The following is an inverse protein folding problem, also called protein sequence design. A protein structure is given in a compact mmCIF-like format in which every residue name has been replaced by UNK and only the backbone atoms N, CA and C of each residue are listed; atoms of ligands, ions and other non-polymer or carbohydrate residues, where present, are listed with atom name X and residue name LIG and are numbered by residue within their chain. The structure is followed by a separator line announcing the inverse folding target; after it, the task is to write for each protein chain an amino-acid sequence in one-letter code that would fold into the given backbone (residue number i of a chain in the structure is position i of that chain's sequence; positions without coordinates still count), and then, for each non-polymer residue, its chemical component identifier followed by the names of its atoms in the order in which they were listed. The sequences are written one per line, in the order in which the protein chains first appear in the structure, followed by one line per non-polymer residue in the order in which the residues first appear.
data_IF_841451803917
#
_entry.id   IF_841451803917
#
_cell.length_a   1.000
_cell.length_b   1.000
_cell.length_c   1.000
_cell.angle_alpha   90.00
_cell.angle_beta   90.00
_cell.angle_gamma   90.00
#
_symmetry.space_group_name_H-M   'P 1'
#
loop_
_entity.id
_entity.type
_entity.pdbx_description
1 polymer ?
#
# COMPACT_ATOMS: atom_id res chain seq x y z
N UNK A 1 4.89 -7.77 4.65
CA UNK A 1 4.50 -6.79 6.09
C UNK A 1 3.21 -7.21 6.88
N UNK A 2 3.33 -6.70 8.29
CA UNK A 2 2.26 -7.72 8.63
C UNK A 2 1.33 -5.98 9.66
N UNK A 3 0.28 -5.43 8.97
CA UNK A 3 -0.63 -4.44 9.48
C UNK A 3 -2.08 -4.67 10.24
N UNK A 4 -2.27 -3.98 11.13
CA UNK A 4 -3.41 -4.67 11.99
C UNK A 4 -3.84 -3.07 11.91
N UNK A 5 -5.34 -3.45 11.63
CA UNK A 5 -6.42 -2.45 11.26
C UNK A 5 -6.67 -1.54 12.82
N UNK A 6 -6.77 -2.41 13.68
CA UNK A 6 -6.94 -2.04 15.54
C UNK A 6 -5.66 -1.39 15.76
N UNK A 7 -4.88 -0.30 16.41
CA UNK A 7 -3.76 -0.42 16.75
C UNK A 7 -4.09 -0.84 18.09
N UNK A 8 -2.61 -1.12 18.66
CA UNK A 8 -2.02 -1.56 19.87
C UNK A 8 -2.39 -0.99 20.96
N UNK A 9 -2.53 0.44 20.77
CA UNK A 9 -2.69 1.30 22.07
C UNK A 9 -4.67 1.74 21.99
N UNK A 10 -4.86 1.26 21.56
CA UNK A 10 -6.38 1.12 21.78
C UNK A 10 -7.10 -0.14 22.14
N UNK A 11 -6.59 -1.53 22.09
CA UNK A 11 -6.60 -2.78 22.58
C UNK A 11 -6.19 -2.35 24.17
N UNK A 12 -4.89 -1.50 23.93
CA UNK A 12 -4.17 -1.39 25.44
C UNK A 12 -4.98 -0.30 26.21
N UNK A 13 -5.79 0.92 25.52
CA UNK A 13 -6.39 1.51 26.61
C UNK A 13 -8.05 0.74 26.86
N UNK A 14 -8.19 -0.03 26.10
CA UNK A 14 -9.97 -1.10 26.21
C UNK A 14 -9.21 -1.93 27.43
N UNK A 15 -8.03 -2.67 27.67
CA UNK A 15 -8.06 -3.42 28.57
C UNK A 15 -7.42 -2.55 29.85
N UNK A 16 -7.06 -1.48 29.84
CA UNK A 16 -6.81 -0.31 31.03
C UNK A 16 -8.34 0.27 31.60
N UNK A 17 -9.06 0.55 30.75
CA UNK A 17 -9.72 1.74 31.20
C UNK A 17 -11.60 0.96 31.07
N UNK A 18 -11.66 0.10 30.67
CA UNK A 18 -12.78 -0.66 30.68
C UNK A 18 -13.45 -1.45 31.99
N UNK A 19 -14.65 -1.43 32.75
CA UNK A 19 -15.25 -1.80 33.68
C UNK A 19 -15.24 -3.45 33.31
N UNK A 20 -16.01 -4.06 32.05
CA UNK A 20 -16.37 -5.06 31.92
C UNK A 20 -15.09 -6.03 31.36
N UNK A 21 -15.58 -7.16 31.79
CA UNK A 21 -14.54 -7.67 32.39
C UNK A 21 -14.37 -8.34 31.01
N UNK A 22 -15.93 -8.84 30.11
CA UNK A 22 -15.41 -9.24 28.96
C UNK A 22 -14.04 -8.87 27.98
N UNK A 23 -15.07 -7.25 27.81
CA UNK A 23 -14.18 -6.20 26.55
C UNK A 23 -12.31 -6.49 27.07
N UNK A 24 -11.96 -6.47 28.40
CA UNK A 24 -10.86 -6.46 29.31
C UNK A 24 -9.97 -7.74 28.77
N UNK A 25 -10.86 -8.86 28.68
CA UNK A 25 -10.42 -10.24 28.12
C UNK A 25 -10.15 -10.55 26.89
N UNK A 26 -11.08 -9.60 26.09
CA UNK A 26 -10.77 -9.81 24.63
C UNK A 26 -9.85 -8.93 23.91
N UNK A 27 -9.93 -7.93 24.46
CA UNK A 27 -8.64 -7.08 24.22
C UNK A 27 -6.95 -7.31 24.42
N UNK A 28 -6.84 -7.95 25.61
CA UNK A 28 -6.08 -8.79 25.98
C UNK A 28 -5.37 -9.70 25.66
N UNK A 29 -6.60 -10.87 24.98
CA UNK A 29 -6.31 -12.06 24.03
C UNK A 29 -5.88 -11.00 22.35
N UNK A 30 -6.86 -10.28 21.84
CA UNK A 30 -6.30 -9.95 20.92
C UNK A 30 -5.21 -9.20 20.54
N UNK A 31 -4.83 -8.53 21.54
CA UNK A 31 -2.98 -8.10 21.51
C UNK A 31 -2.06 -8.86 21.32
N UNK A 32 -2.31 -9.89 22.05
CA UNK A 32 -1.48 -11.32 22.64
C UNK A 32 -1.11 -11.90 21.11
N UNK A 33 -2.93 -12.31 20.22
CA UNK A 33 -2.67 -13.24 18.91
C UNK A 33 -1.49 -12.25 17.96
N UNK A 34 -2.09 -10.79 18.63
CA UNK A 34 -1.57 -9.78 17.36
C UNK A 34 0.13 -9.76 17.45
N UNK A 35 0.21 -9.92 18.62
CA UNK A 35 2.20 -9.58 18.88
C UNK A 35 2.36 -10.90 18.39
N UNK A 36 1.45 -11.67 18.34
CA UNK A 36 2.53 -13.41 18.10
C UNK A 36 2.32 -13.33 16.30
N UNK A 37 1.48 -13.14 15.98
CA UNK A 37 1.17 -12.87 14.03
C UNK A 37 2.60 -12.06 14.08
N UNK A 38 2.59 -10.57 14.41
CA UNK A 38 3.91 -9.89 13.85
C UNK A 38 4.77 -10.79 14.22
N UNK A 39 5.27 -11.61 15.11
CA UNK A 39 6.37 -11.86 15.08
C UNK A 39 7.02 -13.32 14.51
N UNK A 40 5.66 -13.86 13.27
CA UNK A 40 6.08 -14.81 13.00
C UNK A 40 7.03 -14.55 11.18
N UNK A 41 7.86 -14.89 11.13
CA UNK A 41 8.56 -15.08 9.50
C UNK A 41 7.69 -15.81 8.94
N UNK A 42 7.17 -14.48 7.77
CA UNK A 42 6.70 -15.26 6.09
C UNK A 42 7.79 -15.65 5.46
N UNK A 43 7.80 -16.90 5.02
CA UNK A 43 8.99 -17.28 3.85
C UNK A 43 8.22 -16.84 3.02
N UNK A 44 8.56 -16.63 1.74
CA UNK A 44 8.30 -15.89 0.58
C UNK A 44 7.13 -17.08 0.17
N UNK A 45 6.03 -16.98 -0.47
CA UNK A 45 5.34 -18.16 -0.87
C UNK A 45 5.92 -18.85 -1.71
N UNK A 46 5.92 -20.67 -2.26
CA UNK A 46 6.10 -21.19 -3.03
C UNK A 46 5.07 -21.44 -3.44
N UNK A 47 5.46 -20.65 -5.38
CA UNK A 47 4.60 -20.37 -5.97
C UNK A 47 3.31 -21.03 -6.20
N UNK A 48 2.38 -20.01 -6.45
CA UNK A 48 0.82 -20.54 -6.20
C UNK A 48 0.61 -21.42 -7.57
N UNK A 49 0.35 -22.92 -7.47
CA UNK A 49 0.11 -23.88 -8.58
C UNK A 49 -1.50 -23.21 -9.41
N UNK A 50 -1.09 -22.77 -10.54
CA UNK A 50 -2.32 -22.21 -11.42
C UNK A 50 -3.01 -22.92 -11.51
N UNK A 51 -4.34 -22.83 -11.35
CA UNK A 51 -5.37 -23.90 -11.86
C UNK A 51 -6.38 -23.13 -12.70
N UNK A 52 -6.61 -23.04 -13.91
CA UNK A 52 -6.96 -22.55 -15.11
C UNK A 52 -8.82 -22.75 -14.89
N UNK A 53 -9.15 -21.64 -14.26
CA UNK A 53 -10.75 -21.78 -14.89
C UNK A 53 -10.52 -20.32 -15.69
N UNK A 54 -11.71 -20.27 -16.31
CA UNK A 54 -11.54 -18.68 -17.58
C UNK A 54 -12.17 -18.23 -16.47
N UNK A 55 -11.48 -16.79 -15.78
CA UNK A 55 -11.45 -15.70 -15.50
C UNK A 55 -11.96 -14.96 -15.95
N UNK A 56 -12.69 -13.66 -15.95
CA UNK A 56 -13.52 -12.26 -16.34
C UNK A 56 -11.42 -11.88 -15.63
N UNK A 57 -11.04 -11.23 -16.45
CA UNK A 57 -9.90 -10.06 -15.90
C UNK A 57 -10.43 -9.09 -14.66
N UNK A 58 -9.56 -9.51 -13.44
CA UNK A 58 -9.62 -8.48 -12.33
C UNK A 58 -10.41 -8.40 -11.45
N UNK A 59 -10.78 -9.93 -11.26
CA UNK A 59 -11.96 -10.46 -9.78
C UNK A 59 -11.73 -11.74 -9.27
N UNK A 60 -10.48 -12.81 -9.12
CA UNK A 60 -10.02 -13.68 -8.52
C UNK A 60 -9.81 -13.39 -7.24
N UNK A 61 -10.97 -13.78 -6.49
CA UNK A 61 -11.19 -13.78 -5.13
C UNK A 61 -11.73 -15.47 -4.44
N UNK A 62 -10.95 -15.79 -3.50
CA UNK A 62 -11.25 -16.79 -2.56
C UNK A 62 -11.64 -16.43 -1.08
N UNK A 63 -12.69 -16.83 -0.54
CA UNK A 63 -13.36 -16.34 0.95
C UNK A 63 -13.48 -17.75 1.28
N UNK A 64 -12.61 -17.87 2.65
CA UNK A 64 -12.22 -19.01 3.60
C UNK A 64 -13.23 -19.07 5.05
N UNK A 65 -13.75 -19.62 5.84
CA UNK A 65 -14.36 -19.19 6.83
C UNK A 65 -13.18 -20.50 8.41
N UNK A 66 -13.00 -19.81 9.05
CA UNK A 66 -12.34 -20.11 10.09
C UNK A 66 -13.14 -20.85 11.23
N UNK A 67 -14.09 -20.94 10.98
CA UNK A 67 -15.08 -21.26 12.08
C UNK A 67 -15.13 -21.14 13.37
N UNK A 68 -14.37 -19.53 14.13
CA UNK A 68 -14.06 -19.10 15.06
C UNK A 68 -12.82 -19.80 15.58
N UNK A 69 -12.02 -20.36 14.68
CA UNK A 69 -11.04 -21.36 14.93
C UNK A 69 -9.48 -20.35 14.71
N UNK A 70 -8.14 -20.34 14.60
CA UNK A 70 -7.02 -19.59 14.11
C UNK A 70 -6.18 -20.66 13.10
N UNK A 71 -6.78 -21.50 12.75
CA UNK A 71 -6.80 -22.03 11.48
C UNK A 71 -6.25 -21.49 10.06
N UNK A 72 -5.69 -20.88 8.98
CA UNK A 72 -5.13 -20.32 8.02
C UNK A 72 -5.26 -21.06 6.71
N UNK A 73 -5.91 -20.45 5.46
CA UNK A 73 -7.25 -19.47 5.60
C UNK A 73 -8.72 -20.38 6.11
N UNK A 74 -8.59 -21.38 6.68
CA UNK A 74 -10.19 -22.53 6.79
C UNK A 74 -10.20 -23.22 5.76
N UNK A 75 -11.91 -23.08 5.31
CA UNK A 75 -12.56 -23.98 4.87
C UNK A 75 -12.46 -22.95 3.72
N UNK A 76 -12.82 -23.21 2.40
CA UNK A 76 -13.21 -22.74 1.05
C UNK A 76 -14.86 -22.10 1.41
N UNK A 77 -15.17 -21.05 1.42
CA UNK A 77 -17.05 -20.85 1.63
C UNK A 77 -17.19 -20.44 0.37
N UNK A 78 -16.69 -19.21 -0.69
CA UNK A 78 -16.83 -18.82 -1.48
C UNK A 78 -16.05 -18.36 -2.66
N UNK A 79 -16.19 -18.75 -3.78
CA UNK A 79 -15.04 -17.92 -4.69
C UNK A 79 -15.58 -16.92 -5.90
N UNK A 80 -15.52 -16.45 -6.52
CA UNK A 80 -15.65 -15.35 -7.66
C UNK A 80 -16.20 -15.67 -8.46
N UNK A 81 -17.74 -15.15 -8.60
CA UNK A 81 -18.48 -15.51 -9.86
C UNK A 81 -19.64 -15.92 -9.12
N UNK A 82 -19.37 -16.91 -7.78
CA UNK A 82 -20.82 -17.50 -6.67
C UNK A 82 -21.54 -16.73 -6.45
N UNK A 83 -23.29 -17.18 -6.19
CA UNK A 83 -24.17 -16.15 -5.98
C UNK A 83 -23.99 -16.13 -4.26
N UNK A 84 -24.47 -15.09 -3.54
CA UNK A 84 -24.64 -14.85 -2.00
C UNK A 84 -24.62 -16.39 -1.44
N UNK A 85 -23.99 -16.94 -0.06
CA UNK A 85 -24.06 -17.48 0.69
C UNK A 85 -25.19 -17.79 1.81
N UNK A 86 -25.28 -16.89 2.10
CA UNK A 86 -26.44 -16.01 3.22
C UNK A 86 -25.64 -16.05 4.98
N UNK A 87 -24.11 -16.13 4.21
CA UNK A 87 -23.74 -15.41 5.61
C UNK A 87 -23.27 -13.79 5.37
N UNK A 88 -23.72 -13.36 6.72
CA UNK A 88 -23.36 -11.80 6.07
C UNK A 88 -21.71 -11.27 6.14
N UNK A 89 -20.45 -11.77 6.80
CA UNK A 89 -19.78 -11.92 6.75
C UNK A 89 -18.49 -12.38 5.57
N UNK A 90 -19.08 -13.24 4.86
CA UNK A 90 -18.78 -13.45 3.82
C UNK A 90 -19.52 -12.66 2.68
N UNK A 91 -20.47 -12.22 2.62
CA UNK A 91 -20.90 -12.03 1.62
C UNK A 91 -20.75 -10.61 1.54
N UNK A 92 -20.57 -9.58 2.52
CA UNK A 92 -19.66 -8.37 2.68
C UNK A 92 -18.58 -8.31 2.42
N UNK A 93 -17.89 -9.29 2.95
CA UNK A 93 -16.53 -9.65 2.14
C UNK A 93 -16.09 -9.50 0.96
N UNK A 94 -17.17 -10.50 0.54
CA UNK A 94 -16.74 -10.43 -1.25
C UNK A 94 -17.30 -9.70 -2.04
N UNK A 95 -18.44 -8.46 -1.77
CA UNK A 95 -18.68 -6.67 -1.76
C UNK A 95 -16.94 -6.15 -2.04
N UNK A 96 -16.94 -6.13 -0.86
CA UNK A 96 -15.45 -5.30 -0.63
C UNK A 96 -14.03 -5.97 -1.52
N UNK A 97 -14.18 -6.90 -1.75
CA UNK A 97 -13.13 -7.47 -2.61
C UNK A 97 -13.17 -7.04 -3.98
N UNK A 98 -14.18 -7.41 -4.19
CA UNK A 98 -14.60 -6.53 -5.83
C UNK A 98 -14.84 -5.36 -5.94
N UNK A 99 -15.56 -4.55 -5.10
CA UNK A 99 -15.25 -3.27 -5.61
C UNK A 99 -13.82 -2.60 -5.43
N UNK A 100 -12.73 -3.31 -4.24
CA UNK A 100 -11.42 -2.82 -4.20
C UNK A 100 -10.94 -3.23 -5.32
N UNK A 101 -10.95 -4.34 -5.70
CA UNK A 101 -10.34 -5.28 -6.81
C UNK A 101 -10.71 -4.26 -8.16
N UNK A 102 -11.81 -3.67 -8.41
CA UNK A 102 -12.45 -2.96 -10.07
C UNK A 102 -11.53 -1.71 -9.23
N UNK A 103 -11.26 -0.96 -8.17
CA UNK A 103 -10.80 0.43 -8.18
C UNK A 103 -9.24 0.30 -8.52
N UNK A 104 -8.87 -0.85 -8.24
CA UNK A 104 -7.24 -1.09 -8.54
C UNK A 104 -7.59 -1.13 -10.65
N UNK A 105 -8.20 -2.24 -10.98
CA UNK A 105 -7.85 -2.43 -12.31
C UNK A 105 -8.83 -0.85 -12.43
N UNK A 106 -9.35 -0.23 -12.34
CA UNK A 106 -9.82 1.74 -12.71
C UNK A 106 -8.03 2.07 -13.32
N UNK A 107 -7.21 1.57 -12.33
CA UNK A 107 -5.88 2.34 -12.67
C UNK A 107 -4.86 1.23 -12.88
N UNK A 108 -5.43 0.30 -13.85
CA UNK A 108 -4.68 -0.29 -14.52
C UNK A 108 -3.57 -1.35 -14.04
N UNK A 109 -4.58 -1.88 -13.08
CA UNK A 109 -3.33 -2.65 -11.97
C UNK A 109 -4.16 -4.10 -12.03
N UNK A 110 -3.51 -4.86 -12.13
CA UNK A 110 -4.40 -6.39 -12.44
C UNK A 110 -3.71 -7.15 -10.67
N UNK A 111 -5.07 -7.19 -10.09
CA UNK A 111 -4.98 -7.67 -8.26
C UNK A 111 -3.53 -7.23 -7.43
N UNK A 112 -3.61 -7.28 -6.25
CA UNK A 112 -2.57 -6.68 -5.39
C UNK A 112 -0.98 -6.52 -6.00
N UNK A 113 -0.59 -7.57 -6.74
CA UNK A 113 0.27 -7.63 -7.04
C UNK A 113 0.47 -7.26 -8.34
N UNK A 114 -0.17 -6.67 -9.05
CA UNK A 114 -0.08 -6.78 -10.63
C UNK A 114 -0.07 -7.54 -11.70
N UNK A 115 0.04 -8.60 -11.48
CA UNK A 115 0.43 -9.86 -11.92
C UNK A 115 -1.17 -10.97 -11.95
N UNK A 116 -2.13 -10.16 -11.45
CA UNK A 116 -3.35 -10.98 -11.25
C UNK A 116 -3.40 -12.37 -10.73
N UNK A 117 -2.49 -11.87 -9.29
CA UNK A 117 -2.96 -12.74 -8.01
C UNK A 117 -3.79 -13.14 -7.53
N UNK A 118 -4.44 -14.44 -6.75
CA UNK A 118 -5.60 -14.39 -6.33
C UNK A 118 -5.81 -13.87 -4.82
N UNK A 119 -7.19 -13.32 -4.69
CA UNK A 119 -7.16 -12.85 -3.56
C UNK A 119 -7.56 -13.44 -2.20
N UNK A 120 -7.05 -13.64 -1.20
CA UNK A 120 -7.71 -14.85 -0.22
C UNK A 120 -7.82 -13.75 0.59
N UNK A 121 -9.43 -14.02 1.35
CA UNK A 121 -9.80 -13.70 2.44
C UNK A 121 -10.20 -14.60 3.72
N UNK A 122 -9.85 -14.36 4.80
CA UNK A 122 -10.39 -15.62 5.99
C UNK A 122 -11.77 -14.95 6.78
N UNK A 123 -12.70 -15.18 7.01
CA UNK A 123 -13.54 -14.58 7.84
C UNK A 123 -13.89 -15.55 8.91
N UNK A 124 -14.62 -15.28 10.41
CA UNK A 124 -14.42 -15.63 11.34
C UNK A 124 -13.20 -16.06 12.35
N UNK A 125 -12.75 -15.35 11.74
CA UNK A 125 -11.26 -15.24 12.87
C UNK A 125 -11.55 -15.31 14.18
N UNK A 126 -10.94 -16.53 15.21
CA UNK A 126 -11.10 -16.75 16.46
C UNK A 126 -12.45 -16.40 16.79
N UNK A 127 -12.54 -16.33 18.13
CA UNK A 127 -13.87 -15.72 18.78
C UNK A 127 -13.70 -14.29 19.66
N UNK A 128 -14.87 -13.39 19.05
CA UNK A 128 -14.70 -12.47 19.81
C UNK A 128 -13.29 -11.47 18.99
N UNK A 129 -12.54 -11.56 17.89
CA UNK A 129 -11.93 -11.21 17.57
C UNK A 129 -11.26 -9.58 17.37
N UNK A 130 -11.42 -8.58 17.83
CA UNK A 130 -11.12 -7.30 17.78
C UNK A 130 -10.09 -6.88 16.86
N UNK A 131 -10.12 -7.15 15.56
CA UNK A 131 -9.24 -6.75 14.79
C UNK A 131 -9.35 -7.22 12.91
N UNK A 132 -8.75 -6.66 12.10
CA UNK A 132 -8.90 -7.01 10.86
C UNK A 132 -7.13 -7.02 10.30
N UNK A 133 -6.61 -7.70 9.98
CA UNK A 133 -5.26 -7.69 9.02
C UNK A 133 -4.76 -8.31 7.68
N UNK A 134 -3.57 -7.78 6.95
CA UNK A 134 -3.08 -8.48 5.88
C UNK A 134 -2.00 -8.88 6.50
N UNK A 135 -2.09 -10.72 6.27
CA UNK A 135 -0.75 -11.30 7.29
C UNK A 135 0.55 -11.14 6.52
N UNK A 136 0.67 -10.74 5.02
CA UNK A 136 1.53 -10.75 4.06
C UNK A 136 1.12 -12.15 2.65
N UNK A 137 -0.40 -12.44 3.24
CA UNK A 137 -0.30 -13.33 2.15
C UNK A 137 -1.54 -13.58 2.00
N UNK A 138 -2.71 -13.35 2.82
CA UNK A 138 -3.93 -13.45 2.65
C UNK A 138 -4.58 -12.15 3.96
N UNK A 139 -5.87 -11.66 3.74
CA UNK A 139 -6.53 -11.05 4.31
C UNK A 139 -7.73 -11.72 5.34
N UNK A 140 -7.41 -11.25 6.56
CA UNK A 140 -8.41 -11.77 7.75
C UNK A 140 -9.10 -11.07 8.53
N UNK A 141 -10.01 -11.10 8.81
CA UNK A 141 -11.13 -10.63 9.63
C UNK A 141 -11.66 -10.94 10.52
N UNK A 142 -11.99 -10.22 12.02
CA UNK A 142 -12.63 -11.27 13.33
C UNK A 142 -14.02 -10.52 13.08
N UNK A 143 -14.74 -11.48 13.99
CA UNK A 143 -16.42 -10.90 14.09
C UNK A 143 -16.67 -9.54 14.99
N UNK A 144 -15.67 -9.10 16.12
CA UNK A 144 -15.26 -8.40 16.62
C UNK A 144 -16.32 -8.80 18.42
N UNK A 145 -16.34 -8.31 19.31
CA UNK A 145 -16.79 -8.46 20.52
C UNK A 145 -18.51 -8.18 20.61
N UNK A 146 -19.20 -7.63 19.77
CA UNK A 146 -20.42 -7.16 19.79
C UNK A 146 -20.80 -6.63 21.16
N UNK A 147 -19.70 -5.87 21.77
CA UNK A 147 -19.52 -4.99 23.17
C UNK A 147 -19.04 -3.50 22.91
N UNK A 148 -17.83 -3.48 22.27
CA UNK A 148 -17.14 -2.31 21.18
C UNK A 148 -16.99 -2.01 19.88
N UNK A 149 -16.39 -3.65 19.42
CA UNK A 149 -16.35 -4.04 17.76
C UNK A 149 -17.68 -4.60 17.52
N UNK A 150 -18.39 -4.05 16.27
CA UNK A 150 -18.85 -5.44 15.47
C UNK A 150 -18.01 -6.14 14.42
N UNK A 151 -18.64 -7.02 13.41
CA UNK A 151 -17.90 -7.76 12.41
C UNK A 151 -16.93 -6.51 11.50
N UNK A 152 -15.81 -6.82 11.28
CA UNK A 152 -14.83 -6.35 10.78
C UNK A 152 -15.06 -6.14 9.24
N UNK A 153 -16.31 -6.86 8.30
CA UNK A 153 -16.05 -7.00 7.01
C UNK A 153 -17.27 -5.63 6.78
N UNK A 154 -17.93 -5.31 7.71
CA UNK A 154 -19.08 -4.50 7.51
C UNK A 154 -18.84 -2.88 6.95
N UNK A 155 -17.74 -2.23 7.87
CA UNK A 155 -17.46 -1.64 6.99
C UNK A 155 -16.10 -1.42 5.34
N UNK A 156 -16.75 -1.33 4.39
CA UNK A 156 -15.93 -1.78 2.77
C UNK A 156 -14.80 -0.75 3.22
N UNK A 157 -14.59 0.06 3.85
CA UNK A 157 -13.32 1.00 3.90
C UNK A 157 -12.58 0.07 4.47
N UNK A 158 -12.88 -0.72 5.77
CA UNK A 158 -11.71 -1.70 6.56
C UNK A 158 -11.14 -2.79 5.63
N UNK A 159 -11.91 -3.61 4.60
CA UNK A 159 -11.41 -4.83 3.60
C UNK A 159 -10.53 -3.84 2.28
N UNK A 160 -11.20 -2.48 2.00
CA UNK A 160 -10.05 -2.09 0.79
C UNK A 160 -9.04 -1.46 1.68
N UNK A 161 -8.98 -0.99 3.05
CA UNK A 161 -7.61 -0.64 3.76
C UNK A 161 -6.76 -1.54 3.72
N UNK A 162 -7.02 -3.17 4.21
CA UNK A 162 -6.52 -4.09 4.12
C UNK A 162 -5.50 -4.45 2.92
N UNK A 163 -6.61 -4.74 1.46
CA UNK A 163 -5.59 -4.65 0.42
C UNK A 163 -5.32 -4.22 0.28
N UNK A 164 -5.20 -2.47 0.26
CA UNK A 164 -3.96 -1.87 -0.20
C UNK A 164 -2.76 -1.70 0.79
N UNK A 165 -2.86 -2.05 1.81
CA UNK A 165 -1.19 -3.10 2.22
C UNK A 165 -0.72 -3.64 1.40
N UNK A 166 -1.70 -4.89 0.62
CA UNK A 166 -0.59 -5.48 -0.09
C UNK A 166 -0.24 -4.62 -1.19
N UNK A 167 -1.25 -3.89 -2.12
CA UNK A 167 -0.81 -3.13 -2.88
C UNK A 167 0.90 -2.40 -2.75
N UNK A 168 0.47 -2.03 -1.16
CA UNK A 168 1.93 -0.85 -1.06
C UNK A 168 3.09 -1.73 -0.87
N UNK A 169 2.65 -3.11 -0.26
CA UNK A 169 3.43 -4.22 -0.28
C UNK A 169 4.47 -4.53 -2.01
N UNK A 170 3.64 -4.54 -2.90
CA UNK A 170 4.15 -4.92 -4.08
C UNK A 170 4.16 -3.90 -5.21
N UNK A 171 4.38 -2.67 -4.06
CA UNK A 171 4.78 -0.93 -5.23
C UNK A 171 5.64 -0.90 -4.54
N UNK A 172 5.81 0.46 -3.60
CA UNK A 172 6.94 0.76 -2.94
C UNK A 172 7.32 0.12 -1.81
N UNK A 173 6.43 -0.89 -1.16
CA UNK A 173 7.06 -1.36 0.13
C UNK A 173 7.46 -0.70 1.14
N UNK A 174 6.88 0.44 1.11
CA UNK A 174 6.79 1.41 2.60
C UNK A 174 7.38 1.22 3.79
N UNK A 175 8.16 0.96 4.41
CA UNK A 175 8.56 0.51 5.46
C UNK A 175 7.74 0.52 6.66
N UNK A 176 7.37 -0.06 7.16
CA UNK A 176 6.29 -0.41 8.28
C UNK A 176 7.09 0.57 9.67
N UNK A 177 7.49 1.52 9.42
CA UNK A 177 8.08 2.60 10.70
C UNK A 177 8.07 3.97 10.52
N UNK A 178 7.95 4.57 11.53
CA UNK A 178 7.76 6.40 11.61
C UNK A 178 6.95 7.02 9.97
N UNK A 179 7.64 8.02 9.57
CA UNK A 179 6.88 8.71 8.33
C UNK A 179 6.32 7.72 7.03
N UNK A 180 7.53 6.80 6.72
CA UNK A 180 7.30 5.75 5.91
C UNK A 180 6.03 5.05 6.04
N UNK A 181 6.10 4.21 7.69
CA UNK A 181 5.25 3.57 8.00
C UNK A 181 3.70 4.51 8.28
N UNK A 182 3.49 5.63 8.86
CA UNK A 182 2.53 6.57 8.59
C UNK A 182 1.86 6.68 6.76
N UNK A 183 2.64 6.51 6.30
CA UNK A 183 2.02 7.09 4.74
C UNK A 183 1.38 5.40 4.55
N UNK A 184 2.39 4.66 4.35
CA UNK A 184 1.78 3.06 4.18
C UNK A 184 -0.04 3.05 4.67
N UNK A 185 0.01 3.27 6.25
CA UNK A 185 -1.24 3.22 7.07
C UNK A 185 -2.07 4.56 6.16
N UNK A 186 -1.79 5.68 5.72
CA UNK A 186 -2.42 6.65 5.11
C UNK A 186 -2.86 5.89 3.57
N UNK A 187 -2.08 5.52 2.96
CA UNK A 187 -2.28 5.12 1.50
C UNK A 187 -3.06 3.63 1.60
N UNK A 188 -3.68 2.67 3.20
CA UNK A 188 -4.52 2.10 2.89
C UNK A 188 -5.87 2.82 3.51
N UNK A 189 -5.97 4.03 4.39
CA UNK A 189 -7.07 4.73 4.48
C UNK A 189 -7.60 5.11 3.18
N UNK A 190 -6.49 5.88 2.51
CA UNK A 190 -7.22 6.48 1.14
C UNK A 190 -7.44 5.57 0.22
N UNK A 191 -7.60 4.43 -0.05
CA UNK A 191 -8.07 3.44 -1.17
C UNK A 191 -9.01 2.70 -0.51
N UNK A 192 -8.82 2.76 0.94
CA UNK A 192 -10.18 2.24 1.52
C UNK A 192 -11.74 3.24 1.26
N UNK A 193 -10.86 4.09 1.74
CA UNK A 193 -12.11 5.68 1.23
C UNK A 193 -12.51 5.93 0.15
N UNK A 194 -11.43 5.68 -0.87
CA UNK A 194 -11.55 5.55 -2.44
C UNK A 194 -12.57 4.62 -2.99
N UNK A 195 -12.79 3.14 -2.20
CA UNK A 195 -13.21 1.83 -2.23
C UNK A 195 -14.80 1.88 -1.77
N UNK A 196 -15.14 2.78 -0.84
CA UNK A 196 -16.29 3.30 0.00
C UNK A 196 -16.99 4.63 -0.77
N UNK A 197 -16.45 5.35 -1.75
CA UNK A 197 -16.82 6.39 -2.36
C UNK A 197 -17.57 5.21 -3.46
N UNK A 198 -16.63 4.87 -4.38
CA UNK A 198 -16.79 4.60 -5.27
C UNK A 198 -18.10 4.02 -5.26
N UNK A 199 -17.89 2.58 -3.83
CA UNK A 199 -19.63 1.92 -3.90
C UNK A 199 -20.16 2.60 -3.96
N UNK A 200 -20.70 3.83 -2.85
CA UNK A 200 -22.05 4.65 -2.81
C UNK A 200 -22.35 5.79 -4.02
N UNK A 201 -21.34 5.95 -5.14
CA UNK A 201 -21.29 6.66 -6.06
C UNK A 201 -21.43 8.20 -5.35
N UNK A 202 -20.29 8.44 -4.83
CA UNK A 202 -20.39 9.69 -3.74
C UNK A 202 -19.28 10.45 -4.45
N UNK A 203 -18.87 12.20 -4.52
CA UNK A 203 -18.57 12.51 -4.73
C UNK A 203 -17.05 12.97 -3.64
N UNK A 204 -16.01 13.63 -3.93
CA UNK A 204 -15.40 14.35 -2.85
C UNK A 204 -15.76 15.37 -1.53
N UNK A 205 -16.97 15.47 -2.23
CA UNK A 205 -17.32 17.34 -1.26
C UNK A 205 -18.61 16.13 -0.37
N UNK A 206 -19.77 15.45 -0.93
CA UNK A 206 -20.14 14.46 -0.16
C UNK A 206 -20.12 13.59 0.72
N UNK A 207 -18.81 12.99 0.58
CA UNK A 207 -17.85 12.19 0.87
C UNK A 207 -17.95 11.82 2.75
N UNK A 208 -18.29 11.38 3.72
CA UNK A 208 -18.36 11.46 4.97
C UNK A 208 -16.58 11.69 5.53
N UNK A 209 -16.05 10.86 4.91
CA UNK A 209 -14.28 11.02 4.80
C UNK A 209 -13.87 9.96 6.48
N UNK A 210 -14.18 9.14 6.69
CA UNK A 210 -14.29 8.50 8.07
C UNK A 210 -14.10 7.09 7.76
N UNK A 211 -12.81 6.80 8.38
CA UNK A 211 -12.44 5.21 7.83
C UNK A 211 -13.23 4.31 9.12
N UNK A 212 -13.92 3.24 8.86
CA UNK A 212 -14.03 2.03 9.88
C UNK A 212 -15.93 2.78 10.12
N UNK A 213 -16.34 3.41 9.24
CA UNK A 213 -17.75 3.96 9.83
C UNK A 213 -18.69 2.94 10.08
N UNK A 214 -19.50 2.92 11.02
CA UNK A 214 -20.14 1.57 11.92
C UNK A 214 -19.50 0.31 12.32
N UNK A 215 -18.12 0.43 12.67
CA UNK A 215 -17.45 -0.92 13.58
C UNK A 215 -17.83 -0.67 14.67
N UNK A 216 -18.06 0.51 15.58
CA UNK A 216 -18.18 0.92 16.78
C UNK A 216 -20.07 0.45 17.18
N UNK A 217 -20.04 -0.41 17.96
CA UNK A 217 -21.49 -0.98 18.59
C UNK A 217 -22.23 0.04 18.77
N UNK A 218 -23.61 0.13 19.09
CA UNK A 218 -23.84 0.90 19.58
C UNK A 218 -24.03 0.85 20.98
N UNK A 219 -23.64 2.29 21.79
CA UNK A 219 -23.21 2.35 22.90
C UNK A 219 -22.09 3.68 23.16
N UNK A 220 -21.16 3.03 22.19
CA UNK A 220 -19.63 3.50 22.00
C UNK A 220 -19.90 5.23 21.15
N UNK A 221 -19.37 5.83 21.86
CA UNK A 221 -19.39 7.57 21.54
C UNK A 221 -18.16 7.80 20.48
N UNK A 222 -18.16 7.03 19.13
CA UNK A 222 -17.61 7.07 18.14
C UNK A 222 -17.78 7.01 16.95
N UNK A 223 -17.73 7.97 15.73
CA UNK A 223 -18.32 7.76 14.55
C UNK A 223 -18.00 6.65 13.69
N UNK A 224 -16.40 6.72 13.97
CA UNK A 224 -15.68 5.79 12.94
C UNK A 224 -14.09 5.60 14.24
N UNK A 225 -13.32 4.84 13.19
CA UNK A 225 -11.83 4.63 14.35
C UNK A 225 -10.83 5.86 13.65
N UNK A 226 -10.89 6.28 12.45
CA UNK A 226 -10.07 7.70 12.11
C UNK A 226 -11.34 8.74 11.20
N UNK A 227 -10.60 9.69 11.58
CA UNK A 227 -11.55 10.58 9.98
C UNK A 227 -10.21 11.47 9.66
N UNK A 228 -10.18 11.36 7.96
CA UNK A 228 -8.97 11.58 7.41
C UNK A 228 -9.53 13.23 6.95
N UNK A 229 -10.28 14.06 7.01
CA UNK A 229 -10.70 15.52 7.29
C UNK A 229 -10.46 15.96 8.38
N UNK A 230 -10.94 15.68 9.62
CA UNK A 230 -10.20 16.30 11.03
C UNK A 230 -9.93 14.92 11.45
N UNK A 231 -8.46 14.84 11.44
CA UNK A 231 -8.10 13.59 12.49
C UNK A 231 -7.49 14.60 13.66
N UNK A 232 -8.16 13.57 14.55
CA UNK A 232 -8.34 13.43 16.17
C UNK A 232 -9.94 13.55 16.45
N UNK A 233 -10.71 13.45 15.79
CA UNK A 233 -12.17 13.64 16.00
C UNK A 233 -13.31 12.79 15.76
N UNK A 234 -12.54 11.64 15.46
CA UNK A 234 -13.25 10.25 15.12
C UNK A 234 -14.34 9.96 16.53
N UNK A 235 -13.65 10.10 17.50
CA UNK A 235 -13.93 9.18 18.98
C UNK A 235 -14.00 9.80 19.83
N UNK A 236 -14.88 10.07 21.00
CA UNK A 236 -14.25 10.51 22.56
C UNK A 236 -14.93 9.54 23.50
N UNK A 237 -14.45 8.35 23.58
CA UNK A 237 -15.32 7.48 24.39
C UNK A 237 -14.56 7.14 25.66
N UNK A 238 -15.06 7.38 26.62
CA UNK A 238 -14.91 6.78 28.46
C UNK A 238 -14.45 5.62 27.60
N UNK A 239 -14.32 4.17 27.47
CA UNK A 239 -13.75 3.12 27.29
C UNK A 239 -12.85 3.37 26.14
N UNK A 240 -12.91 3.67 25.04
CA UNK A 240 -11.90 3.94 23.87
C UNK A 240 -10.78 5.39 24.20
N UNK A 241 -10.63 6.34 25.21
CA UNK A 241 -10.42 7.34 24.98
C UNK A 241 -10.84 8.22 23.93
N UNK A 242 -10.15 9.20 23.89
CA UNK A 242 -10.16 10.37 22.64
C UNK A 242 -9.21 9.91 21.79
N UNK A 243 -9.72 9.93 20.32
CA UNK A 243 -9.30 9.67 18.96
C UNK A 243 -7.63 10.74 19.41
N UNK A 244 -6.10 9.83 19.14
CA UNK A 244 -5.34 10.85 19.02
C UNK A 244 -4.55 10.95 18.18
N UNK A 245 -5.08 10.79 16.73
CA UNK A 245 -4.43 11.02 15.72
C UNK A 245 -3.96 12.79 15.53
N UNK A 246 -3.07 13.10 14.46
CA UNK A 246 -2.71 14.25 14.56
C UNK A 246 -2.58 14.68 13.23
N UNK A 247 -3.43 16.03 12.46
CA UNK A 247 -3.60 16.64 11.62
C UNK A 247 -2.89 17.42 10.41
N UNK A 248 -1.22 17.53 11.45
CA UNK A 248 -0.27 18.50 10.91
C UNK A 248 0.67 18.49 11.77
N UNK A 249 1.65 18.97 10.73
CA UNK A 249 3.37 18.19 11.16
C UNK A 249 3.53 19.59 12.45
N UNK A 250 2.89 20.03 12.73
CA UNK A 250 2.95 21.13 14.06
C UNK A 250 2.81 19.47 15.47
N UNK A 251 2.10 19.25 15.37
CA UNK A 251 1.37 18.29 16.04
C UNK A 251 2.22 17.09 15.96
N UNK A 252 2.86 16.77 15.21
CA UNK A 252 3.61 15.32 15.28
C UNK A 252 4.37 14.94 16.05
N UNK A 253 3.57 13.54 16.43
CA UNK A 253 4.22 12.78 17.59
C UNK A 253 5.40 11.76 17.31
N UNK A 254 6.68 12.73 17.94
CA UNK A 254 7.79 11.59 17.90
C UNK A 254 7.70 10.59 18.86
N UNK A 255 7.85 9.42 18.86
CA UNK A 255 7.58 8.43 19.64
C UNK A 255 8.20 6.76 19.26
N UNK A 256 8.49 6.18 19.71
CA UNK A 256 8.72 4.59 19.61
C UNK A 256 7.90 3.48 19.63
N UNK A 257 6.58 4.17 20.26
CA UNK A 257 5.79 3.07 20.42
C UNK A 257 5.00 3.05 18.99
N UNK A 258 4.08 1.87 18.50
CA UNK A 258 3.19 2.47 17.13
C UNK A 258 4.32 2.45 16.39
N UNK A 259 4.82 1.70 16.35
CA UNK A 259 5.99 1.60 14.78
C UNK A 259 6.80 3.34 14.97
N UNK A 260 6.72 4.03 15.69
CA UNK A 260 7.03 5.16 15.83
C UNK A 260 6.17 5.92 15.38
N UNK A 261 4.60 5.77 15.47
CA UNK A 261 3.43 6.31 15.90
C UNK A 261 2.65 6.60 14.00
N UNK A 262 2.83 5.29 13.70
CA UNK A 262 2.40 5.02 12.50
C UNK A 262 0.96 5.21 11.95
N UNK A 263 0.30 5.10 13.03
CA UNK A 263 -1.33 5.18 12.99
C UNK A 263 -1.56 6.34 13.84
N UNK A 264 -1.06 7.35 14.68
CA UNK A 264 -1.03 8.38 15.33
C UNK A 264 -0.95 9.27 13.92
N UNK A 265 0.19 9.41 13.47
CA UNK A 265 0.99 10.03 12.46
C UNK A 265 0.19 10.32 11.40
N UNK A 266 -0.50 9.29 10.64
CA UNK A 266 -0.95 9.32 9.34
C UNK A 266 -2.24 9.74 9.10
N UNK A 267 -2.81 10.65 10.36
CA UNK A 267 -3.89 11.91 9.69
C UNK A 267 -3.44 13.17 8.90
N UNK A 268 -1.95 13.17 9.23
CA UNK A 268 -1.53 14.17 8.30
C UNK A 268 -1.37 13.83 7.08
N UNK A 269 -0.86 12.58 6.44
CA UNK A 269 -0.93 12.27 4.70
C UNK A 269 -2.68 12.43 4.35
N UNK A 270 -3.60 11.61 5.24
CA UNK A 270 -4.85 11.04 5.19
C UNK A 270 -5.50 12.69 4.92
N UNK A 271 -5.10 13.64 6.00
CA UNK A 271 -6.09 15.27 5.67
C UNK A 271 -5.27 15.93 4.37
N UNK A 272 -3.83 15.77 3.97
CA UNK A 272 -3.59 16.37 2.67
C UNK A 272 -4.31 15.60 1.80
N UNK A 273 -4.68 14.42 1.91
CA UNK A 273 -5.56 13.41 0.57
C UNK A 273 -6.88 14.18 0.11
N UNK A 274 -7.68 14.36 1.73
CA UNK A 274 -8.86 15.01 1.46
C UNK A 274 -9.29 16.26 0.87
N UNK A 275 -7.65 17.36 1.34
CA UNK A 275 -7.62 19.04 1.04
C UNK A 275 -7.57 18.51 -0.91
N UNK A 276 -6.74 17.80 -1.18
CA UNK A 276 -6.48 17.45 -2.75
C UNK A 276 -7.41 17.30 -3.47
N UNK A 277 -8.29 16.05 -2.55
CA UNK A 277 -9.33 15.33 -3.38
C UNK A 277 -10.40 16.44 -3.63
N UNK A 278 -11.08 17.37 -2.67
CA UNK A 278 -12.10 18.32 -2.87
C UNK A 278 -11.71 19.44 -3.86
N UNK A 279 -10.02 19.43 -3.83
CA UNK A 279 -9.84 20.87 -4.58
C UNK A 279 -10.06 20.55 -5.97
N UNK A 280 -9.15 19.22 -6.60
CA UNK A 280 -9.57 18.28 -7.53
C UNK A 280 -11.05 18.34 -8.21
N UNK A 281 -11.78 17.81 -7.14
CA UNK A 281 -13.01 18.05 -7.52
C UNK A 281 -14.01 16.73 -7.71
N UNK A 282 -15.23 16.28 -8.26
CA UNK A 282 -15.44 15.07 -8.58
C UNK A 282 -15.39 13.99 -7.85
N UNK A 283 -15.23 12.89 -8.50
CA UNK A 283 -15.12 11.17 -7.95
C UNK A 283 -14.26 11.26 -7.54
N UNK A 284 -13.39 11.34 -5.95
CA UNK A 284 -11.92 10.88 -5.24
C UNK A 284 -11.30 9.91 -6.14
N UNK A 285 -11.78 8.90 -6.33
CA UNK A 285 -10.98 8.03 -7.05
C UNK A 285 -10.58 7.93 -8.73
N UNK A 286 -11.02 8.53 -9.55
CA UNK A 286 -10.87 8.97 -10.67
C UNK A 286 -9.89 10.36 -10.72
N UNK A 287 -10.12 10.97 -9.72
CA UNK A 287 -9.63 12.31 -9.41
C UNK A 287 -7.92 12.02 -8.85
N UNK A 288 -7.80 12.69 -7.14
CA UNK A 288 -6.75 12.38 -6.57
C UNK A 288 -6.19 11.18 -6.28
N UNK A 289 -7.10 10.26 -5.98
CA UNK A 289 -6.81 8.72 -6.25
C UNK A 289 -5.62 8.02 -6.87
N UNK A 290 -6.08 8.44 -8.21
CA UNK A 290 -4.99 8.37 -9.12
C UNK A 290 -3.68 8.99 -8.91
N UNK A 291 -4.02 10.25 -8.59
CA UNK A 291 -2.02 10.54 -8.50
C UNK A 291 -2.16 10.39 -7.20
N UNK A 292 -2.60 10.09 -6.24
CA UNK A 292 -1.97 9.07 -4.94
C UNK A 292 -1.42 8.07 -5.59
N UNK A 293 -2.04 7.00 -6.59
CA UNK A 293 -1.92 5.74 -6.92
C UNK A 293 -0.55 6.15 -8.03
N UNK A 294 -0.48 6.92 -8.82
CA UNK A 294 0.92 7.40 -9.13
C UNK A 294 2.13 7.54 -8.59
N UNK A 295 1.85 8.44 -7.60
CA UNK A 295 2.93 8.61 -7.13
C UNK A 295 3.17 7.53 -6.15
N UNK A 296 2.64 6.61 -5.59
CA UNK A 296 2.89 5.07 -4.60
C UNK A 296 3.61 4.37 -5.53
N UNK A 297 3.17 4.16 -7.12
CA UNK A 297 4.10 3.41 -8.47
C UNK A 297 5.43 4.02 -8.96
N UNK A 298 5.38 5.18 -8.46
CA UNK A 298 6.59 6.29 -9.37
C UNK A 298 8.00 5.60 -9.20
N UNK A 299 8.57 4.33 -8.19
CA UNK A 299 9.46 4.30 -7.73
C UNK A 299 9.84 4.55 -6.62
N UNK A 300 8.83 4.87 -6.08
CA UNK A 300 9.29 5.65 -4.38
C UNK A 300 10.29 4.29 -3.40
N UNK A 301 11.16 5.26 -2.61
CA UNK A 301 11.82 4.54 -1.73
C UNK A 301 11.14 3.89 -0.53
N UNK A 302 11.08 2.89 -0.32
CA UNK A 302 10.27 2.06 0.93
C UNK A 302 10.88 3.50 1.74
N UNK A 303 11.85 3.78 2.20
CA UNK A 303 12.24 4.97 3.65
C UNK A 303 11.59 6.10 3.28
N UNK A 304 10.94 6.37 2.06
CA UNK A 304 10.43 7.88 1.49
C UNK A 304 9.17 8.80 2.86
N UNK A 305 9.93 9.59 3.10
CA UNK A 305 9.01 10.61 4.23
C UNK A 305 8.07 11.37 3.49
N UNK A 306 7.06 12.01 4.23
CA UNK A 306 5.88 12.64 3.85
C UNK A 306 6.48 14.01 2.78
N UNK A 307 8.03 14.57 2.87
CA UNK A 307 7.94 15.57 1.91
C UNK A 307 8.63 14.69 0.59
N UNK A 308 9.13 13.61 0.25
CA UNK A 308 9.71 13.03 -0.68
C UNK A 308 8.09 12.20 -1.33
N UNK A 309 6.93 11.81 -0.61
CA UNK A 309 5.35 11.33 -0.76
C UNK A 309 5.18 12.81 -1.90
N UNK A 310 4.77 14.02 -0.67
CA UNK A 310 4.39 14.90 -1.31
C UNK A 310 5.19 15.44 -2.40
N UNK A 311 6.13 15.44 -2.45
CA UNK A 311 6.58 15.53 -3.79
C UNK A 311 6.16 14.86 -5.20
N UNK A 312 6.45 13.36 -5.03
CA UNK A 312 5.96 12.48 -5.69
C UNK A 312 4.54 13.07 -6.53
N UNK A 313 3.82 13.02 -5.52
CA UNK A 313 2.27 13.23 -6.21
C UNK A 313 2.12 14.45 -6.31
N UNK A 314 2.78 15.66 -6.48
CA UNK A 314 2.60 16.84 -6.90
C UNK A 314 3.07 16.88 -8.42
N UNK A 315 4.33 15.87 -8.73
CA UNK A 315 4.73 15.48 -10.23
C UNK A 315 3.90 14.43 -10.69
N UNK A 316 2.53 13.82 -9.94
CA UNK A 316 2.19 13.07 -10.89
C UNK A 316 0.70 13.53 -10.94
N UNK A 317 0.39 15.13 -10.97
CA UNK A 317 -0.68 15.67 -10.26
C UNK A 317 -1.37 16.36 -11.35
N UNK A 318 -0.17 16.69 -12.63
CA UNK A 318 -0.49 17.13 -13.99
C UNK A 318 -0.74 18.66 -13.69
N UNK A 319 -2.09 18.98 -14.29
CA UNK A 319 -3.04 20.72 -14.06
C UNK A 319 -3.40 20.53 -12.71
N UNK A 320 -3.44 19.68 -11.85
CA UNK A 320 -3.89 19.59 -10.32
C UNK A 320 -2.52 19.74 -9.68
N UNK A 321 -1.19 20.48 -9.82
CA UNK A 321 0.20 20.43 -9.28
C UNK A 321 -0.37 21.50 -8.02
N UNK A 322 -0.87 22.38 -8.21
CA UNK A 322 -1.25 23.51 -7.42
C UNK A 322 -1.58 23.44 -6.42
N UNK A 323 -3.06 22.38 -6.47
CA UNK A 323 -4.33 22.57 -5.69
C UNK A 323 -3.44 20.88 -4.47
N UNK A 324 -2.60 20.21 -5.13
CA UNK A 324 -1.85 19.08 -4.73
C UNK A 324 -0.68 19.77 -3.31
N UNK A 325 -0.05 20.48 -3.98
CA UNK A 325 1.11 21.54 -3.65
C UNK A 325 0.04 22.46 -1.84
N UNK A 326 -0.90 22.61 -2.20
CA UNK A 326 -1.19 23.56 -1.49
C UNK A 326 -2.08 22.80 -0.20
N UNK A 327 -2.84 21.46 -0.48
CA UNK A 327 -3.07 20.54 0.50
C UNK A 327 -1.88 20.18 1.16
N UNK A 328 -1.04 19.91 0.70
CA UNK A 328 0.47 18.99 1.78
C UNK A 328 0.96 20.78 2.56
N UNK A 329 1.04 22.21 1.59
CA UNK A 329 1.21 22.73 2.68
C UNK A 329 0.44 22.82 3.98
N UNK A 330 -0.79 22.80 3.58
CA UNK A 330 -1.79 23.18 4.67
C UNK A 330 -1.80 22.20 5.46
N UNK A 331 -1.25 20.80 5.47
CA UNK A 331 -0.74 20.04 6.64
C UNK A 331 0.35 20.01 7.50
N UNK A 332 1.28 21.18 6.73
CA UNK A 332 3.00 21.87 6.94
C UNK A 332 3.78 21.11 6.59
N UNK A 333 3.44 20.08 5.58
CA UNK A 333 4.62 19.42 4.49
C UNK A 333 4.63 20.11 3.53
N UNK A 334 6.04 20.36 3.68
CA UNK A 334 6.77 21.38 2.50
C UNK A 334 7.64 20.18 1.03
N UNK A 335 6.38 20.21 -0.16
CA UNK A 335 7.16 19.08 -0.66
C UNK A 335 8.66 19.23 -1.14
N UNK A 336 9.20 17.94 -0.63
CA UNK A 336 11.02 18.25 -1.26
C UNK A 336 11.18 18.74 -2.25
N UNK A 337 12.14 19.54 -2.64
CA UNK A 337 13.15 19.66 -4.14
C UNK A 337 13.19 18.13 -4.36
N UNK A 338 12.65 17.90 -5.86
CA UNK A 338 12.77 16.00 -5.97
C UNK A 338 14.24 16.36 -6.31
N UNK A 339 14.59 15.35 -5.74
CA UNK A 339 15.80 15.03 -6.02
C UNK A 339 15.11 13.45 -6.17
N UNK A 340 13.37 13.19 -6.60
CA UNK A 340 13.04 11.81 -7.08
C UNK A 340 13.96 12.08 -8.43
N UNK A 341 14.18 11.46 -9.18
CA UNK A 341 13.83 11.34 -10.46
C UNK A 341 12.56 11.43 -11.05
N UNK A 342 12.32 12.54 -11.43
CA UNK A 342 11.22 12.81 -12.18
C UNK A 342 11.65 12.18 -13.61
N UNK A 343 10.42 11.83 -14.37
CA UNK A 343 10.42 11.10 -15.14
C UNK A 343 11.77 11.73 -15.98
N UNK A 344 12.84 11.38 -16.07
CA UNK A 344 14.02 12.07 -17.28
C UNK A 344 13.06 12.72 -18.00
N UNK A 345 13.17 13.89 -17.73
CA UNK A 345 13.18 15.06 -19.16
C UNK A 345 13.87 14.42 -20.26
N UNK A 346 13.39 13.89 -21.25
CA UNK A 346 13.80 13.18 -22.04
C UNK A 346 15.28 13.19 -22.22
N UNK A 347 15.94 11.95 -21.68
CA UNK A 347 17.62 12.32 -21.59
C UNK A 347 17.73 12.93 -23.12
N UNK A 348 18.84 13.68 -22.83
CA UNK A 348 19.74 14.16 -24.31
C UNK A 348 19.91 12.58 -24.96
N UNK A 349 19.78 12.45 -26.40
CA UNK A 349 19.77 11.47 -27.00
C UNK A 349 21.33 10.42 -27.11
N UNK A 350 21.77 10.91 -25.96
CA UNK A 350 23.06 10.78 -26.12
C UNK A 350 23.24 10.14 -24.81
N UNK A 351 22.70 10.26 -23.83
CA UNK A 351 23.64 9.29 -22.15
C UNK A 351 22.75 7.75 -22.04
N UNK A 352 23.78 7.16 -21.65
CA UNK A 352 23.61 5.70 -21.40
C UNK A 352 24.12 5.16 -20.20
N UNK A 353 23.00 4.48 -19.49
CA UNK A 353 23.00 4.32 -17.80
C UNK A 353 22.89 3.24 -17.72
N UNK A 354 24.02 2.74 -16.98
CA UNK A 354 23.85 0.83 -16.57
C UNK A 354 23.38 0.76 -14.75
N UNK A 355 22.86 -0.10 -13.98
CA UNK A 355 22.75 -0.19 -12.90
C UNK A 355 23.28 -1.76 -12.68
N UNK A 356 23.56 -2.15 -12.31
CA UNK A 356 23.80 -3.73 -11.49
C UNK A 356 23.04 -3.79 -10.36
N UNK A 357 22.39 -5.19 -9.55
CA UNK A 357 21.85 -5.12 -8.21
C UNK A 357 21.64 -6.49 -7.72
N UNK A 358 21.79 -6.81 -6.86
CA UNK A 358 21.61 -8.36 -6.30
C UNK A 358 23.02 -8.76 -6.06
N UNK A 359 22.78 -10.25 -6.04
CA UNK A 359 24.37 -10.97 -5.63
C UNK A 359 23.78 -11.32 -4.33
N UNK A 360 24.36 -11.83 -3.47
CA UNK A 360 24.26 -13.02 -2.25
C UNK A 360 24.45 -11.94 -1.55
N UNK A 361 25.44 -10.54 -1.73
CA UNK A 361 25.02 -9.79 -0.51
C UNK A 361 24.35 -8.51 -0.77
N UNK A 362 23.56 -8.27 -2.17
CA UNK A 362 22.35 -7.51 -2.26
C UNK A 362 23.12 -6.09 -3.23
N UNK A 363 24.15 -6.07 -3.11
CA UNK A 363 25.23 -4.92 -3.68
C UNK A 363 24.63 -4.48 -4.58
N UNK A 364 24.44 -2.70 -4.66
CA UNK A 364 24.35 -1.99 -6.19
C UNK A 364 25.35 -1.63 -6.09
N UNK A 365 25.09 -1.54 -7.48
CA UNK A 365 26.32 -0.51 -8.47
C UNK A 365 25.93 0.24 -9.88
N UNK A 366 25.45 1.73 -9.74
CA UNK A 366 25.60 2.37 -10.99
C UNK A 366 26.77 3.32 -11.94
N UNK A 367 26.28 3.55 -12.69
CA UNK A 367 27.12 4.31 -13.77
C UNK A 367 26.22 4.91 -14.73
N UNK A 368 27.01 5.99 -15.47
CA UNK A 368 26.34 6.95 -16.54
C UNK A 368 27.85 7.12 -17.43
N UNK A 369 27.07 7.11 -18.90
CA UNK A 369 27.90 7.69 -20.04
C UNK A 369 27.16 8.93 -20.76
N UNK A 370 27.73 9.75 -20.72
CA UNK A 370 27.00 10.72 -21.61
C UNK A 370 28.03 10.77 -23.22
N UNK A 371 27.50 10.25 -24.47
CA UNK A 371 28.24 10.31 -25.36
C UNK A 371 28.59 11.54 -26.16
N UNK A 372 28.39 12.94 -25.72
CA UNK A 372 28.52 13.78 -26.05
C UNK A 372 29.53 14.88 -25.39
N UNK A 373 29.90 13.92 -24.91
CA UNK A 373 31.00 14.79 -23.61
C UNK A 373 32.49 14.08 -23.91
N UNK A 374 33.60 14.53 -23.09
CA UNK A 374 34.94 13.95 -23.20
C UNK A 374 34.91 13.07 -22.62
N UNK A 375 33.85 12.33 -22.30
CA UNK A 375 33.88 11.13 -20.99
C UNK A 375 35.15 10.12 -22.22
N UNK A 376 36.38 9.57 -21.84
CA UNK A 376 36.80 8.62 -22.54
C UNK A 376 36.28 7.72 -22.78
N UNK A 377 35.25 6.93 -22.42
CA UNK A 377 34.62 6.34 -22.21
C UNK A 377 33.12 5.98 -23.57
N UNK A 378 33.14 7.35 -23.65
CA UNK A 378 32.03 7.95 -24.96
C UNK A 378 32.22 7.26 -25.90
N UNK A 379 33.57 7.26 -26.83
CA UNK A 379 33.71 6.48 -28.28
C UNK A 379 33.03 4.69 -28.30
N UNK A 380 33.89 4.16 -27.44
CA UNK A 380 33.39 2.47 -27.21
C UNK A 380 31.90 3.00 -27.11
N UNK A 381 31.04 3.37 -25.68
CA UNK A 381 29.98 2.91 -25.29
C UNK A 381 28.97 3.27 -26.65
N UNK A 382 29.47 4.70 -27.80
CA UNK A 382 28.54 4.98 -28.28
C UNK A 382 28.67 3.89 -29.84
N UNK A 383 29.40 3.08 -29.52
CA UNK A 383 29.97 2.13 -31.22
C UNK A 383 28.96 0.99 -30.15
N UNK A 384 28.82 0.59 -29.34
CA UNK A 384 27.82 -0.73 -27.96
C UNK A 384 26.27 -0.51 -28.82
N UNK A 385 26.18 0.97 -27.94
CA UNK A 385 24.77 1.13 -28.39
C UNK A 385 24.10 1.20 -29.44
N UNK A 386 24.72 1.56 -30.74
CA UNK A 386 24.54 1.56 -32.12
C UNK A 386 24.51 0.02 -32.47
N UNK A 387 25.20 -1.26 -31.88
CA UNK A 387 24.61 -2.53 -32.23
C UNK A 387 23.61 -3.55 -31.56
N UNK A 388 23.13 -2.85 -30.42
CA UNK A 388 22.12 -3.39 -29.19
C UNK A 388 20.97 -2.58 -29.16
N UNK A 389 19.99 -3.46 -29.98
CA UNK A 389 18.85 -3.25 -29.93
C UNK A 389 18.21 -3.53 -28.78
N UNK A 390 17.56 -2.09 -28.08
CA UNK A 390 17.39 -1.99 -26.63
C UNK A 390 16.01 -1.87 -26.75
N UNK A 391 15.05 -2.53 -27.79
CA UNK A 391 13.59 -2.20 -27.99
C UNK A 391 13.26 -3.70 -27.82
N UNK A 392 14.04 -4.65 -28.21
CA UNK A 392 13.85 -6.27 -28.41
C UNK A 392 14.04 -6.68 -27.07
N UNK A 393 14.94 -6.01 -25.93
CA UNK A 393 15.07 -6.48 -24.56
C UNK A 393 13.99 -6.96 -24.10
N UNK A 394 13.25 -8.00 -23.80
CA UNK A 394 12.36 -8.47 -23.09
C UNK A 394 12.93 -8.28 -21.43
N UNK A 395 11.80 -7.74 -20.81
CA UNK A 395 12.17 -8.54 -19.25
C UNK A 395 12.45 -10.04 -18.57
N UNK A 396 12.92 -9.65 -17.76
CA UNK A 396 12.83 -11.68 -17.39
C UNK A 396 12.70 -11.10 -15.75
N UNK A 397 11.61 -12.17 -15.10
CA UNK A 397 11.65 -11.95 -14.03
C UNK A 397 13.52 -11.82 -13.38
N UNK A 398 13.53 -11.02 -12.16
CA UNK A 398 14.39 -11.54 -10.97
C UNK A 398 14.93 -13.21 -10.53
N UNK A 399 16.10 -13.21 -10.40
CA UNK A 399 15.71 -14.67 -9.81
C UNK A 399 16.43 -14.30 -8.24
N UNK A 400 16.33 -15.46 -7.09
CA UNK A 400 17.25 -15.09 -5.90
C UNK A 400 18.49 -15.38 -6.66
N UNK A 401 19.37 -14.45 -5.13
CA UNK A 401 20.68 -14.76 -5.27
C UNK A 401 21.65 -14.12 -6.41
N UNK A 402 21.14 -13.50 -7.31
CA UNK A 402 21.95 -13.06 -8.89
C UNK A 402 22.04 -11.41 -9.40
N UNK A 403 22.73 -10.91 -10.13
CA UNK A 403 23.00 -10.16 -10.35
C UNK A 403 22.21 -9.55 -11.49
N UNK A 404 21.38 -8.72 -11.50
CA UNK A 404 20.22 -8.32 -12.17
C UNK A 404 21.22 -6.83 -12.95
N UNK A 405 21.01 -6.41 -14.29
CA UNK A 405 21.33 -5.57 -15.02
C UNK A 405 20.49 -4.76 -15.57
N UNK A 406 20.06 -3.00 -15.11
CA UNK A 406 19.36 -2.24 -15.89
C UNK A 406 20.10 -1.67 -16.81
N UNK A 407 19.90 -1.72 -17.70
CA UNK A 407 20.17 -0.54 -18.71
C UNK A 407 19.37 0.02 -19.58
N UNK A 408 19.49 1.39 -19.68
CA UNK A 408 19.49 3.00 -20.05
C UNK A 408 19.38 3.63 -20.85
N UNK A 409 18.97 3.76 -22.46
CA UNK A 409 19.25 4.58 -23.40
C UNK A 409 18.61 5.27 -24.51
N UNK A 410 18.75 6.85 -24.31
CA UNK A 410 17.75 7.42 -24.90
C UNK A 410 16.37 7.22 -23.92
N UNK A 411 15.42 6.64 -24.63
CA UNK A 411 13.56 6.51 -23.78
C UNK A 411 13.38 5.22 -23.69
N UNK A 412 14.46 4.21 -24.21
CA UNK A 412 14.93 2.66 -23.46
C UNK A 412 15.20 2.07 -22.58
N UNK A 413 14.34 1.28 -21.73
CA UNK A 413 14.71 0.54 -20.39
C UNK A 413 14.56 -0.93 -20.44
N UNK A 414 15.42 -1.64 -19.94
CA UNK A 414 15.39 -2.74 -20.07
C UNK A 414 16.53 -3.51 -18.98
N UNK A 415 15.27 -4.51 -18.01
CA UNK A 415 16.07 -4.98 -17.04
C UNK A 415 16.44 -7.16 -17.39
N UNK A 416 17.39 -7.28 -17.22
CA UNK A 416 18.44 -8.31 -17.95
C UNK A 416 19.05 -8.96 -16.62
N UNK A 417 18.71 -10.36 -16.34
CA UNK A 417 19.93 -11.23 -15.21
C UNK A 417 20.86 -11.53 -16.01
N UNK A 418 21.91 -11.01 -15.21
CA UNK A 418 23.45 -11.44 -15.29
C UNK A 418 23.42 -13.03 -16.49
N UNK A 419 22.96 -14.16 -16.69
CA UNK A 419 22.98 -14.89 -17.57
C UNK A 419 22.39 -14.86 -19.26
N UNK A 420 21.39 -13.61 -19.02
CA UNK A 420 20.78 -13.24 -20.52
C UNK A 420 21.81 -11.76 -21.09
N UNK A 421 22.91 -11.50 -20.60
CA UNK A 421 23.70 -10.97 -21.54
C UNK A 421 24.34 -11.10 -22.14
N UNK A 422 23.91 -10.94 -23.65
CA UNK A 422 25.19 -10.73 -24.40
C UNK A 422 26.40 -10.80 -24.63
N UNK A 423 27.53 -10.57 -25.45
CA UNK A 423 28.67 -9.65 -25.21
C UNK A 423 28.96 -8.49 -25.20
N UNK A 424 28.22 -8.19 -26.01
CA UNK A 424 27.36 -6.67 -26.03
C UNK A 424 27.06 -5.62 -24.85
N UNK A 425 26.10 -6.43 -24.22
CA UNK A 425 25.35 -6.08 -22.81
C UNK A 425 26.76 -5.92 -22.39
N UNK A 426 27.36 -7.05 -21.84
CA UNK A 426 28.37 -7.38 -21.05
C UNK A 426 29.88 -6.55 -21.13
N UNK A 427 30.05 -6.22 -21.98
CA UNK A 427 31.23 -5.04 -22.25
C UNK A 427 30.73 -3.92 -22.49
N UNK A 428 29.57 -3.29 -22.52
CA UNK A 428 28.68 -1.78 -22.03
C UNK A 428 28.35 -2.52 -20.67
N UNK A 429 28.12 -3.05 -20.10
CA UNK A 429 28.03 -2.59 -18.02
C UNK A 429 29.19 -2.65 -17.60
N UNK A 430 30.56 -3.59 -18.29
CA UNK A 430 31.47 -3.27 -17.47
C UNK A 430 31.98 -1.91 -18.13
N UNK A 431 32.03 -1.16 -18.81
CA UNK A 431 32.64 -0.28 -19.22
C UNK A 431 31.85 1.09 -17.86
N UNK A 432 30.41 0.88 -18.63
CA UNK A 432 29.58 1.91 -18.05
C UNK A 432 29.71 1.89 -16.16
N UNK A 433 29.75 0.67 -15.51
CA UNK A 433 30.20 0.17 -14.34
C UNK A 433 31.60 0.66 -13.84
N UNK A 434 32.51 1.19 -14.70
CA UNK A 434 34.20 1.06 -14.60
C UNK A 434 34.41 -0.50 -13.43
N UNK A 435 34.67 -1.71 -14.81
CA UNK A 435 34.76 -2.76 -14.25
C UNK A 435 35.55 -3.89 -15.02
#
# INVERSE_FOLDING_TARGET
MRCHFIPAYLLDQLADTTQDEHVTGVAQRTREIDRTLRGRRVDPPSQPVARAVAATPGADWEIHDAHNGTELPGDLVRTAGQPEVGDVTVDEAAVGLTETLALFADYGRDSYDGAGATVVATVHYEKDYDNAFWDGTQLVFGDGDGKVFGRFTKPIDVLGHELAHAVTQYTANLTYQGQSGALNESMSDVFGACTKQRHLGQDAASADWLVGEGIFVEGINGRALRSMLEPGTAYDDPALGKDPQVGSMADYVETTDDNGGVHLNSGIPNRAFVLAARAVGGESWSGAGRIWYAALTSGLAADSDFATFAAATVAAAGEHADAVREAWTTVGVTPGATDVPGTPAPAPTTTVGVRRSGGFAGLVKEGEVDLDSDDPRAPEVRSLVQRIDFTALAPVPPQPDRFVYSFRYATTQAQLPEQALDDDLRTLARIVLDE
#
